data_IF_073770423159
#
_entry.id   IF_073770423159
#
_cell.length_a   1.000
_cell.length_b   1.000
_cell.length_c   1.000
_cell.angle_alpha   90.00
_cell.angle_beta   90.00
_cell.angle_gamma   90.00
#
_symmetry.space_group_name_H-M   'P 1'
#
loop_
_entity.id
_entity.type
_entity.pdbx_description
1 polymer ?
#
# COMPACT_ATOMS: atom_id res chain seq x y z
N UNK A 1 23.82 -7.04 0.43
CA UNK A 1 23.22 -5.68 -0.18
C UNK A 1 22.92 -5.47 1.07
N UNK A 2 21.80 -4.24 1.66
CA UNK A 2 21.89 -3.79 2.80
C UNK A 2 20.16 -3.41 2.65
N UNK A 3 19.46 -4.64 2.38
CA UNK A 3 17.92 -4.29 1.94
C UNK A 3 16.66 -3.74 3.51
N UNK A 4 15.77 -3.39 2.58
CA UNK A 4 14.77 -2.37 3.27
C UNK A 4 13.52 -2.45 3.04
N UNK A 5 12.55 -3.46 4.17
CA UNK A 5 11.33 -3.77 4.05
C UNK A 5 10.67 -2.70 4.28
N UNK A 6 9.23 -2.35 3.65
CA UNK A 6 9.06 -1.07 3.72
C UNK A 6 7.14 -1.65 3.79
N UNK A 7 6.87 -1.72 5.18
CA UNK A 7 5.64 -1.71 5.51
C UNK A 7 4.63 -0.76 5.75
N UNK A 8 3.17 -0.36 4.73
CA UNK A 8 2.25 0.78 4.66
C UNK A 8 1.09 0.20 5.08
N UNK A 9 0.66 1.15 6.29
CA UNK A 9 -0.34 0.68 7.17
C UNK A 9 -1.41 1.57 6.86
N UNK A 10 -2.38 1.80 5.89
CA UNK A 10 -4.28 2.65 6.02
C UNK A 10 -3.62 3.58 4.86
N UNK A 11 -4.60 4.53 4.56
CA UNK A 11 -5.03 4.58 3.43
C UNK A 11 -4.37 6.30 3.45
N UNK A 12 -4.09 7.16 4.81
CA UNK A 12 -3.50 8.00 5.18
C UNK A 12 -1.69 7.72 4.70
N UNK A 13 -1.46 6.83 5.54
CA UNK A 13 0.45 6.55 5.35
C UNK A 13 0.46 6.41 3.83
N UNK A 14 -0.31 5.05 2.96
CA UNK A 14 -0.20 4.82 1.41
C UNK A 14 -0.04 6.22 0.49
N UNK A 15 -0.35 7.68 1.68
CA UNK A 15 -0.61 8.53 0.55
C UNK A 15 0.75 9.27 0.38
N UNK A 16 1.25 9.32 1.52
CA UNK A 16 2.57 9.88 1.95
C UNK A 16 4.05 8.29 1.41
N UNK A 17 3.55 7.62 1.69
CA UNK A 17 4.78 6.42 0.98
C UNK A 17 4.36 6.54 -0.71
N UNK A 18 3.49 6.61 -1.07
CA UNK A 18 3.45 6.75 -2.82
C UNK A 18 4.49 8.05 -3.60
N UNK A 19 4.48 9.27 -2.45
CA UNK A 19 5.47 10.19 -2.45
C UNK A 19 6.41 9.57 -2.56
N UNK A 20 6.74 9.04 -1.38
CA UNK A 20 8.77 8.23 -1.13
C UNK A 20 8.99 7.40 -2.39
N UNK A 21 7.79 6.67 -2.95
CA UNK A 21 8.64 5.64 -3.88
C UNK A 21 8.33 6.40 -4.82
N UNK A 22 7.50 7.56 -5.40
CA UNK A 22 7.67 8.46 -6.83
C UNK A 22 8.87 8.79 -7.18
N UNK A 23 9.53 9.14 -5.84
CA UNK A 23 10.81 9.96 -5.24
C UNK A 23 11.75 8.90 -5.23
N UNK A 24 11.97 7.86 -4.77
CA UNK A 24 12.68 6.28 -5.18
C UNK A 24 12.77 6.20 -6.76
N UNK A 25 11.80 6.26 -7.28
CA UNK A 25 11.73 5.85 -8.64
C UNK A 25 12.71 7.04 -9.37
N UNK A 26 12.10 7.93 -8.93
CA UNK A 26 12.88 9.20 -9.77
C UNK A 26 14.38 9.05 -9.65
N UNK A 27 14.71 8.31 -8.98
CA UNK A 27 16.73 8.05 -8.78
C UNK A 27 17.14 7.63 -9.68
N UNK A 28 16.34 6.32 -10.20
CA UNK A 28 16.58 5.13 -10.99
C UNK A 28 17.31 6.04 -12.60
N UNK A 29 18.49 5.55 -13.13
CA UNK A 29 19.75 6.41 -13.90
C UNK A 29 19.73 4.64 -14.70
N UNK A 30 19.14 5.41 -16.01
CA UNK A 30 18.55 4.70 -17.45
C UNK A 30 20.16 4.41 -18.05
N UNK A 31 20.49 5.58 -18.03
CA UNK A 31 22.06 6.33 -18.99
C UNK A 31 23.21 5.65 -18.26
N UNK A 32 24.14 5.00 -19.02
CA UNK A 32 25.21 3.99 -18.40
C UNK A 32 26.74 5.41 -18.66
N UNK A 33 26.24 6.17 -18.99
CA UNK A 33 27.04 7.70 -19.02
C UNK A 33 27.72 8.50 -17.74
N UNK A 34 26.48 8.15 -16.89
CA UNK A 34 26.12 8.71 -15.14
C UNK A 34 26.90 8.44 -14.41
N UNK A 35 27.79 9.17 -13.89
CA UNK A 35 28.95 8.52 -12.59
C UNK A 35 27.70 7.81 -11.48
N UNK A 36 27.95 7.02 -11.32
CA UNK A 36 27.66 6.37 -9.87
C UNK A 36 26.35 7.00 -8.86
N UNK A 37 25.07 6.59 -9.21
CA UNK A 37 23.91 7.08 -9.14
C UNK A 37 24.05 6.85 -7.04
N UNK A 38 23.99 8.00 -7.15
CA UNK A 38 24.38 8.83 -5.44
C UNK A 38 23.04 7.46 -4.21
N UNK A 39 22.41 7.04 -4.84
CA UNK A 39 21.32 6.64 -4.17
C UNK A 39 21.21 5.27 -4.48
N UNK A 40 21.37 4.47 -4.13
CA UNK A 40 21.50 2.48 -3.71
C UNK A 40 19.92 2.38 -4.53
N UNK A 41 19.33 1.83 -5.49
CA UNK A 41 17.95 1.68 -5.91
C UNK A 41 17.62 0.05 -5.12
N UNK A 42 18.49 -0.79 -5.24
CA UNK A 42 18.52 -2.13 -4.78
C UNK A 42 18.18 -2.54 -3.37
N UNK A 43 18.20 -1.26 -2.32
CA UNK A 43 18.31 -0.98 -0.71
C UNK A 43 16.23 -1.62 -0.55
N UNK A 44 15.77 -0.68 -1.63
CA UNK A 44 14.63 -0.73 -1.44
C UNK A 44 13.42 -1.42 -2.41
N UNK A 45 14.28 -1.78 -3.88
CA UNK A 45 13.69 -2.47 -4.97
C UNK A 45 14.36 -3.88 -4.91
N UNK A 46 13.68 -4.39 -5.69
CA UNK A 46 14.25 -5.40 -6.31
C UNK A 46 13.72 -5.79 -7.87
N UNK A 47 14.81 -6.33 -8.76
CA UNK A 47 14.73 -6.60 -9.85
C UNK A 47 14.10 -7.86 -9.86
N UNK A 48 12.59 -8.18 -10.89
CA UNK A 48 12.20 -9.38 -11.14
C UNK A 48 11.91 -9.81 -12.69
N UNK A 49 11.21 -10.62 -12.92
CA UNK A 49 9.98 -10.98 -14.37
C UNK A 49 9.12 -10.73 -14.74
N UNK A 50 8.55 -10.02 -15.17
CA UNK A 50 7.45 -9.36 -15.46
C UNK A 50 6.36 -10.65 -16.36
N UNK A 51 5.30 -10.84 -16.30
CA UNK A 51 4.75 -12.33 -17.63
C UNK A 51 5.02 -11.99 -18.47
N UNK A 52 5.66 -10.58 -19.26
CA UNK A 52 6.09 -10.69 -20.58
C UNK A 52 7.76 -11.38 -20.83
N UNK A 53 7.86 -11.37 -19.87
CA UNK A 53 9.55 -11.64 -20.06
C UNK A 53 10.60 -10.43 -19.65
N UNK A 54 9.55 -9.48 -19.54
CA UNK A 54 10.42 -8.13 -19.23
C UNK A 54 11.36 -7.71 -17.66
N UNK A 55 12.33 -7.44 -17.39
CA UNK A 55 12.87 -7.23 -15.96
C UNK A 55 11.90 -5.83 -15.33
N UNK A 56 11.53 -6.33 -14.51
CA UNK A 56 10.76 -5.48 -13.44
C UNK A 56 11.63 -4.86 -12.30
N UNK A 57 11.58 -3.90 -11.87
CA UNK A 57 11.72 -3.54 -10.65
C UNK A 57 10.58 -2.95 -9.77
N UNK A 58 10.27 -3.75 -8.86
CA UNK A 58 9.40 -3.45 -7.72
C UNK A 58 9.66 -3.40 -6.46
N UNK A 59 9.15 -2.56 -5.93
CA UNK A 59 9.69 -2.17 -4.34
C UNK A 59 9.52 -3.33 -3.53
N UNK A 60 10.07 -3.54 -2.78
CA UNK A 60 10.00 -4.37 -1.28
C UNK A 60 9.61 -4.39 -0.43
N UNK A 61 7.75 -4.32 -0.61
CA UNK A 61 6.50 -3.83 0.09
C UNK A 61 5.61 -4.77 0.62
N UNK A 62 5.24 -4.29 1.39
CA UNK A 62 3.80 -4.44 1.92
C UNK A 62 2.48 -3.29 1.88
N UNK A 63 1.78 -3.42 1.27
CA UNK A 63 0.49 -2.21 1.65
C UNK A 63 -0.94 -2.73 1.62
N UNK A 64 -1.16 -2.26 3.15
CA UNK A 64 -2.28 -2.27 3.73
C UNK A 64 -3.47 -1.24 3.41
N UNK A 65 -4.48 -1.56 2.78
CA UNK A 65 -5.63 -0.63 2.80
C UNK A 65 -7.12 -1.08 2.83
N UNK A 66 -8.05 -0.68 3.52
CA UNK A 66 -9.06 -1.13 3.49
C UNK A 66 -10.41 -1.43 2.29
N UNK A 67 -11.18 -2.41 2.19
CA UNK A 67 -12.30 -2.06 1.33
C UNK A 67 -12.32 -0.58 0.54
N UNK A 68 -11.85 -0.52 -0.83
CA UNK A 68 -12.01 0.68 -1.77
C UNK A 68 -11.06 1.06 -1.41
N UNK A 69 -9.90 1.45 -0.49
CA UNK A 69 -8.49 2.01 -0.81
C UNK A 69 -7.83 2.28 -1.74
N UNK A 70 -7.47 1.24 -2.11
CA UNK A 70 -6.75 0.78 -3.50
C UNK A 70 -7.39 1.68 -4.46
N UNK A 71 -8.45 2.15 -5.12
CA UNK A 71 -9.13 3.32 -6.07
C UNK A 71 -8.68 1.83 -7.19
N UNK A 72 -8.07 2.99 -8.35
CA UNK A 72 -8.22 2.39 -9.65
C UNK A 72 -6.91 1.42 -9.60
N UNK A 73 -6.01 1.50 -8.91
CA UNK A 73 -4.93 0.51 -9.00
C UNK A 73 -5.64 -1.20 -9.21
N UNK A 74 -5.68 -1.68 -10.45
CA UNK A 74 -6.33 -3.16 -10.99
C UNK A 74 -5.00 -3.74 -9.94
N UNK A 75 -5.76 -4.98 -9.52
CA UNK A 75 -4.70 -5.94 -8.31
C UNK A 75 -3.80 -6.27 -8.53
N UNK A 76 -4.05 -6.95 -10.20
CA UNK A 76 -2.93 -7.09 -10.93
C UNK A 76 -2.28 -6.28 -11.89
N UNK A 77 -1.75 -5.30 -11.81
CA UNK A 77 -0.99 -4.21 -12.59
C UNK A 77 -0.59 -4.87 -13.92
N UNK A 78 -0.70 -4.37 -15.31
CA UNK A 78 -0.39 -4.54 -16.36
C UNK A 78 0.75 -6.02 -16.11
N UNK A 79 1.86 -5.97 -15.51
CA UNK A 79 3.25 -6.76 -15.43
C UNK A 79 2.80 -8.22 -14.77
N UNK A 80 1.23 -8.37 -14.32
CA UNK A 80 0.90 -9.80 -13.71
C UNK A 80 -0.23 -10.07 -14.54
N UNK A 81 -0.82 -9.92 -15.22
CA UNK A 81 -2.30 -10.07 -15.86
C UNK A 81 -2.55 -11.35 -16.87
N UNK A 82 -1.45 -11.72 -16.87
CA UNK A 82 -1.71 -12.99 -17.52
C UNK A 82 -0.87 -14.35 -17.23
N UNK A 83 -0.91 -13.94 -15.70
CA UNK A 83 -0.27 -15.55 -14.62
C UNK A 83 -1.32 -15.52 -14.19
N UNK A 84 -2.35 -14.92 -14.25
CA UNK A 84 -3.69 -15.24 -13.00
C UNK A 84 -4.99 -15.68 -13.74
N UNK A 85 -4.48 -15.16 -14.83
CA UNK A 85 -5.65 -16.26 -15.56
C UNK A 85 -5.76 -17.70 -15.88
N UNK A 86 -4.69 -18.41 -15.39
CA UNK A 86 -4.76 -19.61 -15.44
C UNK A 86 -4.69 -20.51 -14.05
N UNK A 87 -4.56 -19.32 -12.95
CA UNK A 87 -4.26 -19.98 -11.76
C UNK A 87 -5.05 -19.72 -10.75
N UNK A 88 -6.07 -18.68 -11.13
CA UNK A 88 -7.48 -17.82 -10.03
C UNK A 88 -8.70 -17.41 -10.68
N UNK A 89 -8.82 -18.22 -12.20
CA UNK A 89 -10.08 -18.06 -12.88
C UNK A 89 -11.02 -18.85 -12.23
N UNK A 90 -11.99 -18.61 -11.00
CA UNK A 90 -12.87 -19.10 -11.17
C UNK A 90 -14.17 -18.59 -12.39
N UNK A 91 -13.51 -19.95 -13.00
CA UNK A 91 -14.26 -20.30 -14.65
C UNK A 91 -15.65 -20.35 -13.67
N UNK A 92 -16.74 -20.25 -14.01
CA UNK A 92 -17.89 -19.41 -13.02
C UNK A 92 -18.81 -20.50 -12.77
N UNK A 93 -18.56 -20.84 -11.33
CA UNK A 93 -19.26 -21.90 -10.68
C UNK A 93 -20.34 -22.69 -11.54
N UNK A 94 -20.19 -23.23 -11.88
CA UNK A 94 -21.06 -24.29 -12.46
C UNK A 94 -20.65 -25.88 -11.64
N UNK A 95 -21.05 -26.39 -10.82
CA UNK A 95 -21.13 -27.08 -9.62
C UNK A 95 -20.83 -26.72 -8.03
N UNK A 96 -21.23 -26.43 -7.28
CA UNK A 96 -21.72 -27.32 -6.19
C UNK A 96 -23.45 -26.77 -5.93
N UNK A 97 -23.43 -25.61 -6.21
CA UNK A 97 -24.74 -25.23 -5.81
C UNK A 97 -25.67 -24.53 -7.03
N UNK A 98 -27.35 -25.12 -7.05
CA UNK A 98 -28.30 -25.51 -7.87
C UNK A 98 -28.94 -23.48 -7.61
N UNK A 99 -28.68 -22.81 -6.85
CA UNK A 99 -28.82 -21.83 -6.25
C UNK A 99 -29.06 -20.64 -7.28
N UNK A 100 -29.47 -19.80 -7.49
CA UNK A 100 -29.73 -18.32 -8.26
C UNK A 100 -28.85 -17.55 -7.24
N UNK A 101 -27.52 -17.55 -7.78
CA UNK A 101 -26.70 -16.72 -7.09
C UNK A 101 -27.01 -15.28 -7.65
N UNK A 102 -26.93 -14.24 -7.38
CA UNK A 102 -27.13 -13.09 -7.59
C UNK A 102 -25.66 -12.03 -7.34
N UNK A 103 -25.36 -12.10 -8.77
CA UNK A 103 -23.63 -11.76 -8.33
C UNK A 103 -24.01 -10.09 -8.48
N UNK A 104 -24.05 -9.32 -7.13
CA UNK A 104 -23.64 -7.82 -6.85
C UNK A 104 -21.99 -7.68 -6.68
N UNK A 105 -21.71 -6.76 -8.00
CA UNK A 105 -20.12 -6.26 -8.62
C UNK A 105 -20.78 -4.93 -8.73
N UNK A 106 -19.72 -4.23 -7.58
CA UNK A 106 -19.76 -2.81 -7.38
C UNK A 106 -19.11 -2.19 -8.19
N UNK A 107 -19.38 -0.76 -8.71
CA UNK A 107 -18.95 -0.14 -10.44
C UNK A 107 -17.51 0.09 -10.26
N UNK A 108 -16.89 -0.43 -11.43
CA UNK A 108 -16.00 -0.27 -11.08
C UNK A 108 -14.54 1.48 -11.30
N UNK A 109 -13.56 1.63 -10.18
CA UNK A 109 -12.96 2.82 -10.18
C UNK A 109 -12.49 3.12 -11.17
N UNK A 110 -12.87 4.14 -12.09
CA UNK A 110 -12.18 4.97 -13.16
C UNK A 110 -11.35 5.55 -13.14
N UNK A 111 -9.90 5.24 -13.74
CA UNK A 111 -8.35 5.64 -13.64
C UNK A 111 -8.71 7.02 -13.72
N UNK A 112 -7.68 7.22 -13.21
CA UNK A 112 -7.59 8.73 -13.12
C UNK A 112 -6.98 9.46 -14.66
N UNK A 113 -7.13 10.58 -14.95
CA UNK A 113 -6.66 11.47 -16.02
C UNK A 113 -5.08 11.43 -16.21
N UNK A 114 -4.12 11.45 -14.51
CA UNK A 114 -2.95 10.95 -14.12
C UNK A 114 -2.28 9.94 -14.67
N UNK A 115 -3.02 8.68 -14.51
CA UNK A 115 -2.85 7.19 -14.50
C UNK A 115 -2.68 7.21 -15.99
N UNK A 116 -4.10 7.59 -16.61
CA UNK A 116 -4.01 7.37 -18.33
C UNK A 116 -2.69 8.09 -18.85
N UNK A 117 -2.39 9.44 -18.35
CA UNK A 117 -1.37 10.48 -19.27
C UNK A 117 -0.27 9.91 -19.05
N UNK A 118 -0.03 8.83 -17.69
CA UNK A 118 1.19 7.98 -17.57
C UNK A 118 1.44 6.84 -18.50
N UNK A 119 0.66 5.97 -18.72
CA UNK A 119 0.19 4.69 -19.65
C UNK A 119 0.64 5.18 -21.02
N UNK A 120 -0.20 6.53 -21.64
CA UNK A 120 -0.03 7.04 -22.74
C UNK A 120 1.75 7.53 -23.16
N UNK A 121 2.33 7.85 -22.11
CA UNK A 121 3.75 8.24 -22.24
C UNK A 121 4.13 9.60 -22.57
N UNK A 122 2.22 10.20 -21.90
CA UNK A 122 2.33 11.39 -22.13
C UNK A 122 2.56 12.81 -20.62
N UNK A 123 3.85 13.05 -21.11
CA UNK A 123 4.72 14.25 -19.66
C UNK A 123 3.99 15.36 -19.24
N UNK A 124 2.97 15.48 -19.73
CA UNK A 124 1.33 16.22 -19.44
C UNK A 124 0.23 15.84 -18.95
N UNK A 125 0.87 15.29 -17.63
CA UNK A 125 -0.41 14.76 -16.98
C UNK A 125 -1.11 16.20 -16.68
N UNK A 126 -2.07 16.42 -16.06
CA UNK A 126 -2.81 17.58 -15.71
C UNK A 126 -1.95 17.63 -14.11
N UNK A 127 -1.88 19.14 -13.98
CA UNK A 127 -1.31 19.60 -12.57
C UNK A 127 -2.30 18.43 -11.68
N UNK A 128 -1.18 17.76 -10.78
CA UNK A 128 -1.91 17.16 -9.99
C UNK A 128 -2.44 17.98 -8.39
N UNK A 129 -3.62 18.11 -8.20
CA UNK A 129 -4.16 18.74 -6.85
C UNK A 129 -4.76 18.21 -5.88
N UNK A 130 -4.83 18.73 -4.71
CA UNK A 130 -5.65 17.51 -3.74
C UNK A 130 -6.87 17.76 -4.23
N UNK A 131 -7.54 18.23 -5.36
CA UNK A 131 -9.01 18.22 -6.02
C UNK A 131 -8.95 17.11 -7.11
N UNK A 132 -8.22 16.69 -7.31
CA UNK A 132 -8.16 15.58 -8.83
C UNK A 132 -7.67 14.50 -7.81
N UNK A 133 -7.13 14.41 -7.07
CA UNK A 133 -6.48 13.26 -6.25
C UNK A 133 -7.42 12.58 -5.38
N UNK A 134 -7.84 11.37 -5.76
CA UNK A 134 -8.66 10.59 -4.66
C UNK A 134 -8.20 9.33 -4.00
N UNK A 135 -7.31 8.76 -4.34
CA UNK A 135 -6.56 8.13 -3.86
C UNK A 135 -5.34 8.32 -4.01
N UNK A 136 -4.60 7.08 -3.44
CA UNK A 136 -3.05 7.52 -3.16
C UNK A 136 -2.16 7.01 -5.14
N UNK A 137 -3.35 5.77 -5.20
CA UNK A 137 -2.98 5.01 -6.62
C UNK A 137 -3.16 5.93 -7.80
N UNK A 138 -3.90 6.96 -7.58
CA UNK A 138 -4.44 8.25 -8.41
C UNK A 138 -2.92 9.00 -9.06
N UNK A 139 -1.89 8.99 -8.26
CA UNK A 139 -0.61 9.50 -8.34
C UNK A 139 0.61 8.73 -8.79
N UNK A 140 0.33 7.28 -7.90
CA UNK A 140 1.38 5.99 -7.99
C UNK A 140 2.32 6.00 -9.39
N UNK A 141 3.79 6.30 -9.36
CA UNK A 141 4.36 5.73 -10.81
C UNK A 141 4.83 4.29 -10.41
N UNK A 142 5.23 3.82 -9.57
CA UNK A 142 5.91 2.55 -9.50
C UNK A 142 4.88 1.28 -9.42
N UNK A 143 5.02 0.06 -10.25
CA UNK A 143 4.46 -0.60 -10.31
C UNK A 143 4.60 -1.97 -9.05
N UNK A 144 3.54 -2.05 -8.13
CA UNK A 144 4.08 -3.54 -7.07
C UNK A 144 3.89 -4.36 -7.43
N UNK A 145 4.74 -5.79 -6.52
CA UNK A 145 4.29 -7.43 -6.93
C UNK A 145 2.87 -7.52 -6.33
N UNK A 146 1.90 -8.48 -6.84
CA UNK A 146 0.65 -9.00 -6.95
C UNK A 146 0.46 -9.47 -4.77
N UNK A 147 1.76 -9.55 -4.40
CA UNK A 147 1.76 -10.11 -3.14
C UNK A 147 2.10 -8.79 -2.18
N UNK A 148 2.61 -7.46 -2.72
CA UNK A 148 3.03 -6.15 -2.21
C UNK A 148 1.28 -6.00 -1.48
N UNK A 149 0.19 -5.99 -2.42
CA UNK A 149 -1.02 -5.56 -2.40
C UNK A 149 -1.55 -6.55 -1.18
N UNK A 150 -2.44 -5.67 0.03
CA UNK A 150 -2.61 -6.84 1.01
C UNK A 150 -4.52 -5.83 1.25
N UNK A 151 -5.62 -6.40 0.47
CA UNK A 151 -6.81 -5.32 0.80
C UNK A 151 -7.56 -6.14 2.37
N UNK A 152 -7.59 -5.56 3.17
CA UNK A 152 -8.83 -5.58 4.29
C UNK A 152 -10.00 -5.54 4.17
N UNK A 153 -10.94 -6.81 4.27
CA UNK A 153 -13.20 -6.98 3.89
C UNK A 153 -13.18 -6.48 5.29
N UNK A 154 -12.45 -6.61 6.14
CA UNK A 154 -13.87 -6.08 7.47
C UNK A 154 -14.17 -4.75 7.39
N UNK A 155 -13.33 -3.47 7.05
CA UNK A 155 -13.64 -2.49 6.75
C UNK A 155 -13.93 -2.07 5.77
N UNK A 156 -14.57 -0.88 5.72
CA UNK A 156 -14.58 -0.29 4.05
C UNK A 156 -14.34 1.26 4.61
N UNK A 157 -13.15 1.78 3.40
CA UNK A 157 -12.42 3.54 3.67
C UNK A 157 -13.97 4.10 3.11
N UNK A 158 -14.23 5.19 4.15
CA UNK A 158 -14.95 6.16 4.23
C UNK A 158 -16.67 5.45 4.88
N UNK A 159 -16.73 4.54 5.53
CA UNK A 159 -17.98 3.90 6.15
C UNK A 159 -18.40 4.74 7.08
N UNK A 160 -19.76 5.29 6.71
CA UNK A 160 -20.48 5.97 7.83
C UNK A 160 -21.05 5.23 9.14
N UNK A 161 -21.51 4.05 8.57
CA UNK A 161 -21.99 2.79 9.77
C UNK A 161 -20.58 2.27 10.44
N UNK A 162 -19.55 2.31 10.37
CA UNK A 162 -18.44 1.43 10.91
C UNK A 162 -17.16 2.19 10.46
N UNK A 163 -17.19 3.02 10.86
CA UNK A 163 -15.58 3.50 11.08
C UNK A 163 -14.81 2.99 11.54
N UNK A 164 -13.41 3.00 10.53
CA UNK A 164 -12.00 2.37 11.39
C UNK A 164 -11.12 3.69 11.87
N UNK A 165 -11.59 4.51 13.07
CA UNK A 165 -10.88 5.65 13.50
C UNK A 165 -10.29 5.09 14.62
N UNK A 166 -11.23 4.04 15.55
CA UNK A 166 -11.14 3.59 17.11
C UNK A 166 -9.94 2.55 17.42
N UNK A 167 -8.63 2.55 18.26
CA UNK A 167 -7.76 2.31 18.55
C UNK A 167 -7.95 0.69 18.64
N UNK A 168 -9.74 -0.02 19.57
CA UNK A 168 -10.01 -0.88 19.63
C UNK A 168 -10.00 -1.88 18.49
N UNK A 169 -11.35 -0.98 17.82
CA UNK A 169 -11.05 -1.61 16.33
C UNK A 169 -9.93 -2.11 15.68
N UNK A 170 -8.72 -1.33 15.93
CA UNK A 170 -7.58 -1.97 15.31
C UNK A 170 -6.76 -3.00 15.81
N UNK A 171 -6.91 -3.22 17.31
CA UNK A 171 -6.30 -4.10 17.65
C UNK A 171 -7.28 -5.24 17.40
N UNK A 172 -8.77 -5.72 17.62
CA UNK A 172 -9.42 -6.38 17.14
C UNK A 172 -9.35 -6.93 15.77
N UNK A 173 -9.13 -5.80 14.86
CA UNK A 173 -8.54 -5.95 13.32
C UNK A 173 -7.13 -7.61 13.35
N UNK A 174 -6.09 -6.30 14.04
CA UNK A 174 -5.28 -7.21 14.11
C UNK A 174 -4.60 -8.48 14.65
N UNK A 175 -5.74 -9.01 15.65
CA UNK A 175 -6.05 -9.95 16.32
C UNK A 175 -6.83 -10.91 15.45
N UNK A 176 -7.84 -10.96 14.48
CA UNK A 176 -8.33 -11.42 13.44
C UNK A 176 -7.84 -11.78 12.35
N UNK A 177 -6.65 -10.88 11.44
CA UNK A 177 -5.77 -11.31 10.66
C UNK A 177 -4.57 -12.37 11.17
N UNK A 178 -4.38 -12.01 12.46
CA UNK A 178 -3.41 -13.02 13.07
C UNK A 178 -3.77 -14.40 13.35
N UNK A 179 -4.90 -14.69 13.64
CA UNK A 179 -5.57 -15.82 13.89
C UNK A 179 -5.33 -16.54 12.43
N UNK A 180 -6.13 -16.26 11.40
CA UNK A 180 -6.60 -16.85 10.08
C UNK A 180 -5.42 -17.09 9.38
N UNK A 181 -4.47 -16.78 9.61
CA UNK A 181 -2.94 -16.67 8.50
C UNK A 181 -1.74 -16.93 8.98
N UNK A 182 -1.29 -16.52 10.41
CA UNK A 182 0.27 -15.80 11.19
C UNK A 182 0.35 -14.95 10.46
N UNK A 183 0.57 -13.63 10.48
CA UNK A 183 0.18 -12.58 9.53
C UNK A 183 1.80 -12.52 9.19
N UNK A 184 2.92 -13.07 10.09
CA UNK A 184 4.19 -12.63 9.82
C UNK A 184 4.93 -14.16 8.69
N UNK A 185 4.55 -14.94 8.70
CA UNK A 185 4.39 -15.93 7.94
C UNK A 185 4.16 -15.53 6.66
N UNK A 186 2.85 -15.23 6.43
CA UNK A 186 2.12 -15.07 5.52
C UNK A 186 2.79 -14.10 4.16
N UNK A 187 2.97 -13.06 5.44
CA UNK A 187 3.43 -12.01 4.57
C UNK A 187 4.68 -11.32 4.05
N UNK A 188 5.71 -11.30 5.58
CA UNK A 188 6.87 -10.79 5.54
C UNK A 188 7.94 -11.93 5.41
N UNK A 189 7.43 -13.05 5.41
CA UNK A 189 8.93 -13.99 5.43
C UNK A 189 9.38 -14.58 4.12
N UNK A 190 8.24 -14.67 3.02
CA UNK A 190 8.66 -14.23 1.69
C UNK A 190 9.92 -12.94 1.08
N UNK A 191 9.04 -12.27 1.55
CA UNK A 191 10.34 -10.49 1.56
C UNK A 191 11.28 -10.85 2.35
N UNK A 192 11.60 -10.77 3.89
CA UNK A 192 12.54 -11.45 3.97
C UNK A 192 13.61 -12.40 3.77
N UNK A 193 13.12 -13.25 3.48
CA UNK A 193 14.08 -14.54 2.92
C UNK A 193 14.05 -13.74 1.44
N UNK A 194 13.92 -13.41 0.96
CA UNK A 194 14.25 -12.64 -0.41
C UNK A 194 15.34 -11.34 -0.85
N UNK A 195 15.74 -11.39 0.97
CA UNK A 195 17.09 -10.41 1.40
C UNK A 195 18.44 -11.15 1.57
N UNK A 196 19.24 -10.64 1.10
CA UNK A 196 20.60 -11.24 1.27
C UNK A 196 20.43 -10.87 2.81
N UNK A 197 20.91 -9.74 2.81
CA UNK A 197 20.85 -8.51 4.30
C UNK A 197 20.40 -7.97 4.58
N UNK A 198 18.82 -8.40 5.35
CA UNK A 198 17.82 -7.34 5.66
C UNK A 198 18.65 -6.69 6.67
N UNK A 199 19.25 -5.32 6.75
CA UNK A 199 19.46 -4.03 7.26
C UNK A 199 18.53 -3.76 8.40
N UNK A 200 17.19 -3.45 7.86
CA UNK A 200 16.17 -2.83 8.42
C UNK A 200 14.16 -3.10 7.61
N UNK A 201 13.56 -2.60 8.71
CA UNK A 201 11.90 -2.37 8.49
C UNK A 201 11.44 -1.03 8.47
N UNK A 202 10.84 -0.56 7.57
CA UNK A 202 10.36 1.17 7.56
C UNK A 202 8.61 0.50 7.74
N UNK A 203 8.01 1.36 8.80
CA UNK A 203 6.82 1.44 8.85
C UNK A 203 5.87 2.55 8.75
N UNK A 204 5.45 2.72 7.65
CA UNK A 204 4.62 4.17 7.34
C UNK A 204 3.14 3.73 8.09
N UNK A 205 2.96 4.49 9.17
CA UNK A 205 0.96 4.54 9.73
C UNK A 205 0.62 5.66 9.81
N UNK A 206 -0.94 5.55 9.84
CA UNK A 206 -1.31 6.61 11.17
C UNK A 206 -1.13 6.84 12.37
N UNK A 207 -0.62 7.69 13.26
CA UNK A 207 -0.90 7.72 14.64
C UNK A 207 -2.15 8.06 15.24
N UNK A 208 -3.15 8.87 14.97
CA UNK A 208 -4.11 9.15 15.01
C UNK A 208 -5.85 8.39 14.61
N UNK A 209 -5.64 7.07 14.02
CA UNK A 209 -6.85 6.07 13.82
C UNK A 209 -6.18 4.93 14.32
N UNK A 210 -7.11 3.72 13.75
CA UNK A 210 -7.41 2.77 14.24
C UNK A 210 -5.76 2.06 13.36
N UNK A 211 -5.38 2.14 12.43
CA UNK A 211 -4.38 1.72 11.95
C UNK A 211 -3.02 2.03 12.61
N UNK A 212 -3.02 3.04 13.96
CA UNK A 212 -1.82 3.29 15.11
C UNK A 212 -1.94 2.03 16.11
N UNK A 213 -3.18 1.10 16.23
CA UNK A 213 -3.20 -0.38 17.09
C UNK A 213 -2.47 -1.14 16.27
N UNK A 214 -3.41 -0.94 14.79
CA UNK A 214 -2.55 -2.48 14.10
C UNK A 214 -0.99 -1.91 13.94
N UNK A 215 -0.69 -0.65 13.91
CA UNK A 215 0.83 -0.51 13.62
C UNK A 215 1.78 -1.19 14.78
N UNK A 216 0.98 -0.84 16.27
CA UNK A 216 1.90 -0.92 17.33
C UNK A 216 1.83 -2.32 17.74
N UNK A 217 0.59 -3.26 17.34
CA UNK A 217 0.91 -4.92 16.94
C UNK A 217 1.73 -5.33 16.06
N UNK A 218 1.97 -5.08 14.96
CA UNK A 218 2.80 -5.30 14.32
C UNK A 218 4.24 -4.98 14.80
N UNK A 219 4.66 -4.32 15.18
CA UNK A 219 5.68 -3.79 15.67
C UNK A 219 6.03 -5.11 16.85
N UNK A 220 5.24 -4.85 17.52
CA UNK A 220 5.38 -6.21 18.96
C UNK A 220 5.60 -7.31 17.92
N UNK A 221 5.23 -8.29 17.06
CA UNK A 221 4.93 -8.96 16.62
C UNK A 221 6.75 -9.05 15.42
N UNK A 222 6.43 -8.41 14.59
CA UNK A 222 7.91 -7.78 14.28
C UNK A 222 9.31 -8.53 15.17
N UNK A 223 8.77 -7.33 16.43
CA UNK A 223 10.53 -7.43 17.14
C UNK A 223 10.53 -8.64 17.99
N UNK A 224 9.58 -9.91 17.89
CA UNK A 224 9.59 -10.93 18.25
C UNK A 224 10.09 -12.23 17.18
N UNK A 225 10.10 -11.63 15.71
CA UNK A 225 10.45 -12.21 15.09
C UNK A 225 11.93 -12.40 14.31
N UNK A 226 12.28 -10.73 14.65
CA UNK A 226 12.92 -9.99 13.60
C UNK A 226 14.15 -8.87 15.07
N UNK A 227 14.29 -9.65 16.40
CA UNK A 227 15.00 -9.42 17.25
C UNK A 227 16.22 -8.13 17.18
N UNK A 228 16.55 -8.75 16.24
CA UNK A 228 18.22 -7.72 15.85
C UNK A 228 17.79 -6.67 14.72
N UNK A 229 16.90 -6.75 13.80
CA UNK A 229 16.59 -5.72 13.25
C UNK A 229 15.74 -4.46 13.58
N UNK A 230 16.42 -3.39 12.76
CA UNK A 230 16.24 -1.89 13.13
C UNK A 230 14.62 -1.99 12.41
N UNK A 231 13.66 -1.19 13.24
CA UNK A 231 12.35 -1.07 12.63
C UNK A 231 12.42 0.47 13.37
N UNK A 232 12.07 1.42 12.02
CA UNK A 232 11.42 2.52 11.87
C UNK A 232 10.11 3.21 11.75
N UNK A 233 9.40 3.45 12.66
CA UNK A 233 7.82 3.72 12.14
C UNK A 233 7.70 5.30 12.14
N UNK A 234 7.19 5.77 10.49
CA UNK A 234 6.93 7.10 10.43
C UNK A 234 5.26 7.00 11.06
N UNK A 235 4.99 7.50 12.23
CA UNK A 235 3.70 8.15 12.14
C UNK A 235 3.23 9.31 12.00
N UNK A 236 2.01 9.51 11.15
CA UNK A 236 1.14 10.40 10.57
C UNK A 236 -0.33 11.16 11.40
N UNK A 237 -0.12 12.46 11.89
CA UNK A 237 -1.11 12.25 12.82
C UNK A 237 -1.97 13.49 11.58
N UNK A 238 -3.49 14.00 12.19
CA UNK A 238 -4.10 15.11 11.35
C UNK A 238 -3.31 16.61 12.24
N UNK A 239 -3.29 17.88 12.07
CA UNK A 239 -3.11 17.95 11.98
C UNK A 239 -4.55 18.90 12.89
N UNK A 240 -4.78 18.48 14.48
CA UNK A 240 -6.49 19.61 14.84
C UNK A 240 -6.02 20.68 14.50
N UNK A 241 -7.13 20.94 13.48
CA UNK A 241 -7.33 22.48 13.17
C UNK A 241 -7.26 23.30 14.27
N UNK A 242 -5.97 24.52 14.52
CA UNK A 242 -6.48 25.46 15.18
C UNK A 242 -7.25 25.76 15.90
N UNK A 243 -7.71 25.35 17.05
CA UNK A 243 -9.18 25.98 17.22
C UNK A 243 -9.37 27.34 17.33
N UNK A 244 -10.44 27.28 16.73
CA UNK A 244 -10.91 28.92 15.99
C UNK A 244 -10.68 29.92 17.30
N UNK A 245 -9.93 31.12 17.55
CA UNK A 245 -9.58 31.34 18.86
C UNK A 245 -10.62 32.47 18.49
N UNK A 246 -11.38 31.85 19.93
CA UNK A 246 -12.82 32.99 20.38
C UNK A 246 -12.65 34.23 20.63
N UNK A 247 -12.27 35.03 19.58
CA UNK A 247 -12.02 36.53 20.63
C UNK A 247 -12.89 36.76 21.65
N UNK A 248 -12.02 37.32 22.11
CA UNK A 248 -12.74 37.78 24.11
C UNK A 248 -14.64 38.22 23.42
N UNK A 249 -14.71 37.81 23.89
CA UNK A 249 -16.67 38.59 24.01
C UNK A 249 -16.63 39.83 24.68
N UNK A 250 -16.78 40.98 24.36
CA UNK A 250 -16.84 42.25 25.15
C UNK A 250 -18.27 42.36 25.46
N UNK A 251 -18.59 42.12 26.72
CA UNK A 251 -20.23 42.41 27.37
C UNK A 251 -20.17 43.97 26.94
N UNK A 252 -21.31 43.64 26.57
CA UNK A 252 -22.41 45.25 26.45
C UNK A 252 -22.50 45.49 27.67
#
# INVERSE_FOLDING_TARGET
MHEILTIQLGHRANHVATHFWNTQESYFTYDNTQASASVDHDVHFRPGIGASGEETYTPRTLVYDLKGGFGGLKKWGGLYDQQISEDGGVEGGKGVWDGNVALHQDSEIKQSDYQRSLDEGVPNARNLSTKTVRYWSDFNRVFYHPRSIVQIHDYELGSTLMPFEKWESGEDLFASMDRDADLLDRDIRVWAEECDQMQGIQVFTGGDDAWSAVAAKYVESLRDEFGKTGIWTWGFEEEQGKGQKVGPVVPR
#
